data_IF_027426728342
#
_entry.id   IF_027426728342
#
_cell.length_a   1.000
_cell.length_b   1.000
_cell.length_c   1.000
_cell.angle_alpha   90.00
_cell.angle_beta   90.00
_cell.angle_gamma   90.00
#
_symmetry.space_group_name_H-M   'P 1'
#
loop_
_entity.id
_entity.type
_entity.pdbx_description
1 polymer ?
#
# COMPACT_ATOMS: atom_id res chain seq x y z
N UNK A 1 -2.56 54.16 0.84
CA UNK A 1 -2.14 53.24 -0.72
C UNK A 1 -1.04 52.57 -0.35
N UNK A 2 -0.94 51.13 0.37
CA UNK A 2 -0.27 50.03 0.08
C UNK A 2 -0.66 48.60 0.45
N UNK A 3 -1.50 47.89 -0.06
CA UNK A 3 -2.13 46.82 -0.01
C UNK A 3 -1.11 45.56 -0.65
N UNK A 4 0.23 45.57 0.18
CA UNK A 4 0.48 44.73 -0.21
C UNK A 4 0.88 43.51 0.98
N UNK A 5 0.11 42.20 0.73
CA UNK A 5 -0.20 41.19 1.82
C UNK A 5 -1.29 40.13 1.47
N UNK A 6 -1.53 40.03 0.43
CA UNK A 6 -2.54 39.45 0.23
C UNK A 6 -2.67 37.59 1.03
N UNK A 7 -3.59 37.54 1.76
CA UNK A 7 -3.42 35.88 2.39
C UNK A 7 -2.70 34.75 1.80
N UNK A 8 -1.72 34.98 3.16
CA UNK A 8 -1.35 33.64 3.53
C UNK A 8 -0.89 33.41 5.13
N UNK A 9 -2.35 32.90 5.47
CA UNK A 9 -2.13 32.67 6.95
C UNK A 9 -3.54 31.72 6.89
N UNK A 10 -4.32 30.94 6.66
CA UNK A 10 -5.50 30.45 6.48
C UNK A 10 -5.75 29.17 6.06
N UNK A 11 -5.19 28.19 6.11
CA UNK A 11 -4.98 26.56 5.45
C UNK A 11 -3.90 25.85 5.93
N UNK A 12 -3.64 25.56 6.84
CA UNK A 12 -2.89 23.85 7.08
C UNK A 12 -3.05 23.43 8.85
N UNK A 13 -3.96 23.55 9.07
CA UNK A 13 -3.76 22.84 10.33
C UNK A 13 -4.92 21.93 10.52
N UNK A 14 -5.45 20.89 9.47
CA UNK A 14 -6.70 20.00 9.47
C UNK A 14 -6.27 19.11 8.34
N UNK A 15 -5.05 18.88 7.32
CA UNK A 15 -4.71 18.09 6.44
C UNK A 15 -3.83 17.25 6.64
N UNK A 16 -3.11 16.97 7.51
CA UNK A 16 -1.53 16.15 7.31
C UNK A 16 -2.10 14.30 8.11
N UNK A 17 -3.33 13.88 7.97
CA UNK A 17 -3.92 12.76 8.64
C UNK A 17 -5.04 11.82 7.41
N UNK A 18 -5.00 12.69 6.28
CA UNK A 18 -5.70 11.76 4.66
C UNK A 18 -4.91 11.87 3.47
N UNK A 19 -3.67 11.61 3.62
CA UNK A 19 -2.93 11.14 2.58
C UNK A 19 -1.60 9.97 2.77
N UNK A 20 -1.52 8.81 3.46
CA UNK A 20 -0.96 8.13 3.74
C UNK A 20 -1.54 6.73 4.13
N UNK A 21 -2.20 6.49 3.55
CA UNK A 21 -2.99 5.10 3.01
C UNK A 21 -3.59 4.71 2.08
N UNK A 22 -2.85 5.33 0.82
CA UNK A 22 -3.32 5.41 -0.27
C UNK A 22 -1.97 4.67 -1.09
N UNK A 23 -0.45 4.21 -0.72
CA UNK A 23 0.29 3.74 -1.52
C UNK A 23 1.43 3.29 -0.41
N UNK A 24 0.95 2.00 0.46
CA UNK A 24 2.49 1.74 1.64
C UNK A 24 3.18 0.89 0.73
N UNK A 25 3.81 1.46 -0.25
CA UNK A 25 5.19 0.74 -1.29
C UNK A 25 6.43 1.01 -0.49
N UNK A 26 6.48 0.16 -0.15
CA UNK A 26 8.02 -0.03 0.81
C UNK A 26 9.48 0.59 0.35
N UNK A 27 9.53 1.83 0.48
CA UNK A 27 10.88 2.53 0.06
C UNK A 27 11.26 2.66 -1.82
N UNK A 28 10.08 3.07 -2.09
CA UNK A 28 10.29 2.96 -3.63
C UNK A 28 11.63 3.68 -4.19
N UNK A 29 12.24 4.39 -4.03
CA UNK A 29 13.74 4.70 -4.25
C UNK A 29 14.80 4.34 -4.35
N UNK A 30 14.31 3.45 -3.26
CA UNK A 30 15.47 2.39 -2.71
C UNK A 30 15.28 0.84 -4.15
N UNK A 31 14.22 0.95 -4.67
CA UNK A 31 13.87 -0.16 -5.77
C UNK A 31 12.55 -1.25 -4.74
N UNK A 32 12.33 -1.09 -3.68
CA UNK A 32 11.43 -1.99 -3.07
C UNK A 32 10.25 -1.30 -3.68
N UNK A 33 9.54 -2.04 -3.90
CA UNK A 33 7.91 -1.93 -4.33
C UNK A 33 7.12 -3.15 -4.17
N UNK A 34 7.36 -3.45 -2.96
CA UNK A 34 6.22 -4.50 -1.92
C UNK A 34 5.46 -3.64 -1.24
N UNK A 35 4.00 -3.65 -1.72
CA UNK A 35 2.56 -3.71 -1.11
C UNK A 35 2.62 -4.38 0.37
N UNK A 36 2.41 -3.29 0.90
CA UNK A 36 2.20 -2.90 2.53
C UNK A 36 0.72 -3.61 2.84
N UNK A 37 0.81 -4.07 4.15
CA UNK A 37 -0.37 -5.02 4.07
C UNK A 37 -2.15 -3.84 4.05
N UNK A 38 -1.65 -2.75 4.62
CA UNK A 38 -2.75 -1.29 4.42
C UNK A 38 -2.88 -1.02 2.78
N UNK A 39 -2.41 -1.61 2.26
CA UNK A 39 -2.36 -0.92 0.59
C UNK A 39 -3.92 -0.85 0.10
N UNK A 40 -4.46 0.20 -0.54
CA UNK A 40 -5.67 0.03 -1.74
C UNK A 40 -5.14 -0.85 -2.49
N UNK A 41 -3.94 -0.93 -2.93
CA UNK A 41 -3.40 -1.63 -4.18
C UNK A 41 -4.00 -3.36 -4.26
N UNK A 42 -4.50 -3.92 -2.57
CA UNK A 42 -4.19 -4.93 -2.53
C UNK A 42 -5.60 -5.93 -2.71
N UNK A 43 -5.87 -6.72 -3.65
CA UNK A 43 -6.97 -7.78 -3.37
C UNK A 43 -8.19 -6.76 -4.47
N UNK A 44 -7.66 -5.51 -5.61
CA UNK A 44 -7.93 -5.00 -6.10
C UNK A 44 -8.18 -4.40 -7.56
N UNK A 45 -7.24 -5.89 -8.18
CA UNK A 45 -6.97 -5.97 -9.46
C UNK A 45 -7.58 -6.80 -10.10
N UNK A 46 -7.28 -7.04 -11.33
CA UNK A 46 -7.95 -8.04 -12.38
C UNK A 46 -7.29 -8.65 -12.92
N UNK A 47 -7.84 -10.13 -13.17
CA UNK A 47 -7.44 -11.26 -14.08
C UNK A 47 -6.68 -10.49 -15.39
N UNK A 48 -5.53 -10.11 -15.28
CA UNK A 48 -4.78 -9.67 -16.70
C UNK A 48 -4.08 -10.81 -17.50
N UNK A 49 -3.85 -12.34 -17.25
CA UNK A 49 -3.07 -13.21 -17.67
C UNK A 49 -1.48 -13.35 -17.71
N UNK A 50 -1.11 -12.51 -16.61
CA UNK A 50 0.05 -12.74 -15.71
C UNK A 50 -0.08 -13.24 -14.71
N UNK A 51 0.82 -14.13 -14.59
CA UNK A 51 0.76 -15.29 -13.50
C UNK A 51 2.06 -14.67 -12.60
N UNK A 52 3.01 -14.04 -12.42
CA UNK A 52 3.88 -13.70 -11.71
C UNK A 52 4.06 -12.85 -11.79
N UNK A 53 4.98 -12.00 -10.41
CA UNK A 53 5.24 -10.55 -10.44
C UNK A 53 6.51 -10.31 -10.18
N UNK A 54 7.12 -9.34 -9.81
CA UNK A 54 7.91 -8.36 -10.56
C UNK A 54 9.68 -9.39 -9.78
N UNK A 55 9.05 -9.93 -8.47
CA UNK A 55 10.01 -10.77 -7.56
C UNK A 55 9.78 -12.13 -7.91
N UNK A 56 9.41 -13.17 -9.02
CA UNK A 56 8.63 -14.21 -9.34
C UNK A 56 7.87 -14.76 -8.93
N UNK A 57 6.92 -13.91 -7.65
CA UNK A 57 6.04 -14.64 -6.75
C UNK A 57 4.64 -14.86 -7.60
N UNK A 58 3.42 -15.79 -7.27
CA UNK A 58 2.92 -16.64 -8.49
C UNK A 58 1.46 -15.56 -8.09
N UNK A 59 1.03 -15.17 -8.74
CA UNK A 59 -0.81 -14.42 -9.41
C UNK A 59 -1.81 -15.06 -9.55
N UNK A 60 -2.55 -14.91 -8.80
CA UNK A 60 -3.30 -14.47 -7.63
C UNK A 60 -2.48 -14.88 -6.40
N UNK A 61 -2.77 -14.06 -5.25
CA UNK A 61 -2.16 -15.01 -4.08
C UNK A 61 -3.28 -14.32 -3.35
N UNK A 62 -3.75 -15.06 -2.28
CA UNK A 62 -5.00 -14.30 -1.11
C UNK A 62 -6.27 -14.42 -2.14
N UNK A 63 -7.11 -13.13 -1.90
CA UNK A 63 -8.52 -13.13 -1.74
C UNK A 63 -8.94 -12.54 -3.44
N UNK A 64 -7.45 -11.75 -4.52
CA UNK A 64 -7.67 -11.51 -5.36
C UNK A 64 -6.48 -10.97 -6.06
N UNK A 65 -6.33 -10.65 -7.46
CA UNK A 65 -4.88 -9.41 -7.82
C UNK A 65 -4.77 -8.67 -7.03
N UNK A 66 -3.68 -8.35 -6.99
CA UNK A 66 -2.92 -6.93 -6.69
C UNK A 66 -2.83 -5.93 -7.50
N UNK A 67 -2.97 -4.46 -7.63
CA UNK A 67 -2.64 -3.84 -8.06
C UNK A 67 -1.10 -3.24 -8.63
N UNK A 68 -0.44 -3.15 -9.77
CA UNK A 68 0.30 -2.90 -9.81
C UNK A 68 1.73 -4.21 -10.15
N UNK A 69 3.09 -4.12 -10.00
CA UNK A 69 4.14 -5.05 -10.31
C UNK A 69 4.25 -6.35 -8.96
N UNK A 70 4.00 -5.61 -7.69
CA UNK A 70 4.00 -6.58 -6.87
C UNK A 70 2.93 -7.74 -6.35
N UNK A 71 2.77 -8.28 -6.01
CA UNK A 71 1.97 -9.09 -5.39
C UNK A 71 2.43 -9.45 -3.20
N UNK A 72 0.88 -8.68 -2.84
CA UNK A 72 1.27 -8.79 -1.50
C UNK A 72 0.87 -10.28 -1.08
N UNK A 73 2.48 -10.59 -0.16
CA UNK A 73 2.09 -11.89 0.53
C UNK A 73 1.57 -12.33 1.88
N UNK A 74 0.33 -11.72 1.91
CA UNK A 74 0.16 -12.05 3.00
C UNK A 74 -0.22 -13.10 3.96
N UNK A 75 0.69 -13.46 5.27
CA UNK A 75 0.47 -15.01 5.54
C UNK A 75 -1.17 -15.09 6.31
N UNK A 76 -1.56 -16.00 6.03
CA UNK A 76 -2.77 -16.71 6.94
C UNK A 76 -2.25 -16.31 8.26
N UNK A 77 -2.66 -16.54 9.11
CA UNK A 77 -2.27 -16.85 10.67
C UNK A 77 -2.89 -17.83 11.18
N UNK A 78 -2.21 -18.85 11.17
CA UNK A 78 -2.19 -20.05 11.83
C UNK A 78 -1.83 -20.10 13.03
N UNK A 79 -2.86 -20.29 13.76
CA UNK A 79 -3.05 -20.27 15.49
C UNK A 79 -2.68 -22.20 15.82
N UNK A 80 -1.18 -22.78 15.60
CA UNK A 80 -1.24 -24.12 16.40
C UNK A 80 -1.45 -23.62 18.49
N UNK A 81 -2.02 -24.31 18.83
CA UNK A 81 -1.97 -24.95 20.07
C UNK A 81 -0.91 -24.54 20.78
N UNK A 82 -0.64 -23.92 21.42
CA UNK A 82 0.90 -23.69 22.71
C UNK A 82 0.41 -24.46 23.55
N UNK A 83 0.97 -25.61 23.68
CA UNK A 83 1.54 -26.71 24.26
C UNK A 83 2.47 -26.71 25.19
N UNK A 84 2.01 -25.96 26.92
CA UNK A 84 2.90 -25.95 27.36
C UNK A 84 2.90 -27.05 28.19
N UNK A 85 4.30 -28.19 28.33
CA UNK A 85 4.44 -28.82 29.22
C UNK A 85 5.12 -29.00 30.51
#
# INVERSE_FOLDING_TARGET
MNVRGLFLGLLAAAGLAVLAAAHPVTAPAGGNYHIGPTSAARDAGVAAGIHTDIDGDPRPFGAGYDIGADESLTPFWIYLPLVFR
#
